data_IF_749020192103
#
_entry.id   IF_749020192103
#
_cell.length_a   1.000
_cell.length_b   1.000
_cell.length_c   1.000
_cell.angle_alpha   90.00
_cell.angle_beta   90.00
_cell.angle_gamma   90.00
#
_symmetry.space_group_name_H-M   'P 1'
#
loop_
_entity.id
_entity.type
_entity.pdbx_description
1 polymer ?
#
# COMPACT_ATOMS: atom_id res chain seq x y z
N UNK A 1 -7.57 5.83 -19.00
CA UNK A 1 -6.48 4.40 -18.91
C UNK A 1 -6.60 4.07 -18.62
N UNK A 2 -6.50 2.19 -18.82
CA UNK A 2 -6.65 1.34 -17.75
C UNK A 2 -5.28 1.36 -16.78
N UNK A 3 -6.23 1.11 -15.27
CA UNK A 3 -5.26 0.84 -14.39
C UNK A 3 -4.50 -0.52 -13.74
N UNK A 4 -3.25 -0.88 -13.61
CA UNK A 4 -2.83 -2.24 -13.60
C UNK A 4 -2.94 -2.68 -11.88
N UNK A 5 -3.69 -3.19 -11.34
CA UNK A 5 -3.26 -2.97 -10.22
C UNK A 5 -2.02 -4.62 -9.95
N UNK A 6 -1.38 -4.37 -9.41
CA UNK A 6 -0.17 -5.48 -8.95
C UNK A 6 -0.30 -5.88 -7.61
N UNK A 7 -1.32 -5.96 -7.04
CA UNK A 7 -1.85 -6.28 -6.11
C UNK A 7 -2.75 -7.36 -6.03
N UNK A 8 -2.31 -8.73 -6.32
CA UNK A 8 -3.08 -9.90 -6.90
C UNK A 8 -4.51 -9.91 -6.23
N UNK A 9 -4.62 -9.31 -4.50
CA UNK A 9 -5.51 -9.63 -3.69
C UNK A 9 -5.77 -8.80 -3.11
N UNK A 10 -6.49 -7.21 -3.71
CA UNK A 10 -7.10 -6.36 -3.06
C UNK A 10 -7.47 -6.25 -1.67
N UNK A 11 -8.30 -6.76 -1.52
CA UNK A 11 -9.55 -7.41 -0.14
C UNK A 11 -8.37 -8.17 0.84
N UNK A 12 -6.73 -8.49 0.36
CA UNK A 12 -6.44 -9.44 1.27
C UNK A 12 -6.24 -8.67 2.83
N UNK A 13 -6.54 -9.05 4.36
CA UNK A 13 -6.22 -8.19 5.17
C UNK A 13 -4.90 -9.04 6.11
N UNK A 14 -3.88 -7.83 5.80
CA UNK A 14 -2.93 -8.51 6.50
C UNK A 14 -2.15 -7.79 7.69
N UNK A 15 -2.01 -8.55 8.44
CA UNK A 15 -1.52 -8.55 9.62
C UNK A 15 0.43 -7.99 9.56
N UNK A 16 0.40 -6.42 9.87
CA UNK A 16 2.15 -6.21 9.87
C UNK A 16 2.70 -6.89 11.38
N UNK A 17 4.16 -7.57 10.95
CA UNK A 17 4.63 -7.41 12.14
C UNK A 17 5.59 -6.06 12.39
N UNK A 18 6.11 -5.23 13.59
CA UNK A 18 6.64 -4.25 13.76
C UNK A 18 8.63 -4.94 13.00
N UNK A 19 8.63 -3.94 12.45
CA UNK A 19 10.41 -4.00 12.13
C UNK A 19 10.53 -5.14 11.00
N UNK A 20 9.36 -6.10 10.60
CA UNK A 20 9.91 -6.92 9.55
C UNK A 20 9.17 -6.90 7.85
N UNK A 21 9.40 -6.95 7.20
CA UNK A 21 9.05 -6.65 5.78
C UNK A 21 7.48 -7.79 5.82
N UNK A 22 6.22 -7.03 5.41
CA UNK A 22 5.09 -8.29 5.92
C UNK A 22 4.81 -8.55 3.86
N UNK A 23 5.16 -9.46 3.02
CA UNK A 23 4.35 -8.89 1.80
C UNK A 23 3.19 -8.95 1.78
N UNK A 24 2.97 -7.75 0.78
CA UNK A 24 1.12 -7.71 0.61
C UNK A 24 1.02 -7.74 -0.83
N UNK A 25 1.72 -8.55 -1.89
CA UNK A 25 2.02 -8.75 -3.49
C UNK A 25 2.37 -9.94 -3.95
N UNK A 26 2.32 -10.58 -4.55
CA UNK A 26 2.63 -11.60 -5.38
C UNK A 26 3.24 -11.18 -6.32
N UNK A 27 3.36 -10.07 -6.88
CA UNK A 27 4.00 -9.91 -8.51
C UNK A 27 4.95 -8.77 -8.02
N UNK A 28 5.94 -8.65 -8.87
CA UNK A 28 7.28 -8.63 -8.89
C UNK A 28 6.80 -6.98 -9.64
N UNK A 29 7.97 -5.76 -9.24
CA UNK A 29 8.43 -4.46 -9.50
C UNK A 29 9.31 -4.36 -10.52
N UNK A 30 9.09 -3.50 -11.41
CA UNK A 30 10.03 -2.74 -12.18
C UNK A 30 10.94 -2.25 -12.01
N UNK A 31 12.83 -2.14 -12.18
CA UNK A 31 13.39 -1.36 -11.39
C UNK A 31 13.47 -0.42 -12.04
N UNK A 32 13.81 0.95 -11.58
CA UNK A 32 13.55 2.14 -12.06
C UNK A 32 11.96 3.14 -12.04
N UNK A 33 11.08 2.07 -12.12
CA UNK A 33 9.49 2.33 -12.72
C UNK A 33 9.40 2.95 -10.92
N UNK A 34 8.58 4.12 -11.15
CA UNK A 34 7.68 4.94 -10.00
C UNK A 34 6.52 4.52 -10.14
N UNK A 35 6.23 3.98 -8.73
CA UNK A 35 4.66 3.53 -8.39
C UNK A 35 4.12 4.13 -7.31
N UNK A 36 2.67 4.10 -7.81
CA UNK A 36 1.83 5.01 -6.18
C UNK A 36 1.31 3.40 -5.56
N UNK A 37 1.23 3.56 -4.25
CA UNK A 37 1.10 2.69 -3.24
C UNK A 37 -0.21 3.09 -2.09
N UNK A 38 -1.19 2.51 -2.73
CA UNK A 38 -2.20 3.20 -1.51
C UNK A 38 -2.85 1.84 -0.68
N UNK A 39 -3.08 2.07 0.52
CA UNK A 39 -3.69 1.00 1.34
C UNK A 39 -4.59 1.71 2.45
N UNK A 40 -5.62 1.39 2.83
CA UNK A 40 -6.38 1.33 4.26
C UNK A 40 -5.81 0.65 5.18
N UNK A 41 -5.48 1.64 6.26
CA UNK A 41 -4.42 1.04 7.25
C UNK A 41 -5.27 1.25 8.59
N UNK A 42 -5.19 0.00 9.43
CA UNK A 42 -5.75 0.39 10.52
C UNK A 42 -4.84 -0.16 11.88
N UNK A 43 -4.46 1.28 12.23
CA UNK A 43 -3.13 1.19 13.62
C UNK A 43 -4.44 1.44 14.53
N UNK A 44 -4.13 0.47 16.28
CA UNK A 44 -4.72 0.81 16.97
C UNK A 44 -3.42 0.34 18.44
N UNK A 45 -3.60 0.77 19.54
CA UNK A 45 -2.85 0.57 20.80
C UNK A 45 -1.43 1.66 20.55
N UNK A 46 -1.33 2.42 19.64
CA UNK A 46 -0.11 2.88 19.87
C UNK A 46 -0.17 3.87 18.33
N UNK A 47 1.72 4.54 17.67
CA UNK A 47 1.79 4.87 16.69
C UNK A 47 2.80 4.94 16.27
N UNK A 48 2.72 4.83 14.78
CA UNK A 48 3.78 4.13 14.05
C UNK A 48 4.21 4.26 12.85
N UNK A 49 5.12 4.21 12.39
CA UNK A 49 5.84 4.74 10.86
C UNK A 49 5.56 3.69 9.77
N UNK A 50 6.04 3.88 8.98
CA UNK A 50 5.88 2.86 7.93
C UNK A 50 7.45 3.22 7.17
N UNK A 51 8.16 2.08 6.82
CA UNK A 51 9.17 2.38 6.08
C UNK A 51 8.97 2.84 4.23
N UNK A 52 9.79 3.89 4.10
CA UNK A 52 9.36 4.35 2.54
C UNK A 52 8.05 5.21 2.75
N UNK A 53 7.41 5.10 3.93
CA UNK A 53 5.92 5.76 3.98
C UNK A 53 6.03 7.25 4.72
N UNK A 54 5.86 8.93 3.96
CA UNK A 54 5.95 10.23 4.78
C UNK A 54 4.84 9.69 5.94
N UNK A 55 5.17 10.53 7.19
CA UNK A 55 4.17 10.06 8.34
C UNK A 55 4.13 9.63 9.33
N UNK A 56 3.67 10.00 10.45
CA UNK A 56 3.07 8.57 11.81
C UNK A 56 1.61 8.64 11.74
N UNK A 57 1.49 7.85 11.84
CA UNK A 57 -0.09 6.86 11.70
C UNK A 57 -0.48 6.58 12.97
N UNK A 58 -1.72 6.51 14.08
CA UNK A 58 -2.38 6.23 14.70
C UNK A 58 -3.82 6.00 15.03
N UNK A 59 -3.90 6.12 13.80
CA UNK A 59 -5.59 5.65 13.59
C UNK A 59 -5.61 4.97 12.32
N UNK A 60 -7.08 4.36 12.05
CA UNK A 60 -7.86 3.77 10.74
C UNK A 60 -7.63 5.03 9.78
N UNK A 61 -7.14 5.12 8.52
CA UNK A 61 -6.76 5.53 7.09
C UNK A 61 -6.45 5.35 6.27
N UNK A 62 -6.47 6.04 4.89
CA UNK A 62 -6.38 5.39 3.92
C UNK A 62 -5.08 6.58 3.74
N UNK A 63 -3.72 5.64 3.50
CA UNK A 63 -2.70 6.28 3.17
C UNK A 63 -2.34 6.29 1.98
N UNK A 64 -1.75 6.80 1.28
CA UNK A 64 -1.05 6.93 -0.15
C UNK A 64 0.45 7.51 -0.18
N UNK A 65 1.70 6.54 -0.94
CA UNK A 65 2.43 7.57 -1.13
C UNK A 65 3.29 6.95 -2.60
N UNK A 66 4.61 7.63 -3.10
CA UNK A 66 4.68 7.45 -4.58
C UNK A 66 6.65 7.17 -4.09
N UNK A 67 7.27 6.10 -4.81
CA UNK A 67 8.45 5.29 -4.58
C UNK A 67 8.64 4.49 -5.96
N UNK A 68 10.07 5.09 -6.00
CA UNK A 68 10.95 4.65 -7.22
C UNK A 68 11.08 3.23 -6.63
N UNK A 69 11.21 2.11 -7.87
CA UNK A 69 11.56 0.94 -7.35
C UNK A 69 12.84 0.33 -7.46
N UNK A 70 13.53 0.50 -6.05
CA UNK A 70 14.77 -0.13 -6.69
C UNK A 70 15.32 -1.78 -6.55
N UNK A 71 14.47 -2.09 -6.38
CA UNK A 71 14.26 -3.88 -6.90
C UNK A 71 13.14 -4.58 -7.48
N UNK A 72 13.33 -5.58 -8.02
CA UNK A 72 12.40 -6.35 -8.66
C UNK A 72 11.23 -7.22 -7.89
N UNK A 73 11.35 -7.05 -6.37
CA UNK A 73 11.02 -7.70 -5.21
C UNK A 73 9.19 -7.55 -5.48
N UNK A 74 8.66 -8.62 -4.79
CA UNK A 74 6.90 -8.25 -4.60
C UNK A 74 7.22 -7.22 -3.56
N UNK A 75 5.92 -6.46 -3.49
CA UNK A 75 5.52 -5.20 -2.96
C UNK A 75 5.65 -5.90 -1.33
N UNK A 76 6.28 -5.59 -0.36
CA UNK A 76 6.28 -5.30 1.43
C UNK A 76 6.16 -4.27 2.13
N UNK A 77 5.62 -4.35 3.39
CA UNK A 77 5.58 -3.14 3.95
C UNK A 77 5.92 -3.79 5.57
N UNK A 78 6.74 -2.47 5.76
CA UNK A 78 7.56 -2.91 7.44
C UNK A 78 7.09 -1.70 7.92
N UNK A 79 6.69 -1.60 9.72
CA UNK A 79 6.47 -0.15 10.15
C UNK A 79 7.39 -0.36 11.77
N UNK A 80 7.53 0.59 11.69
CA UNK A 80 8.16 0.86 13.13
C UNK A 80 7.24 2.11 14.56
N UNK A 81 7.18 0.85 15.62
CA UNK A 81 6.59 1.53 16.36
C UNK A 81 7.53 3.10 17.00
N UNK A 82 6.48 3.88 17.19
CA UNK A 82 7.04 5.21 17.58
C UNK A 82 6.49 5.71 18.97
N UNK A 83 5.19 4.80 19.61
CA UNK A 83 5.50 4.95 20.66
C UNK A 83 3.64 3.63 20.89
N UNK A 84 3.70 3.22 22.49
CA UNK A 84 2.60 2.25 22.39
C UNK A 84 2.82 0.69 22.29
N UNK A 85 1.59 0.38 22.34
CA UNK A 85 2.01 -1.45 21.17
C UNK A 85 1.03 -1.62 20.39
N UNK A 86 1.29 -1.30 19.12
CA UNK A 86 0.23 -0.86 17.97
C UNK A 86 -0.06 -2.08 17.47
N UNK A 87 -1.37 -2.66 17.25
CA UNK A 87 -1.76 -3.47 15.74
C UNK A 87 -1.73 -2.56 14.98
N UNK A 88 -1.39 -3.20 13.74
CA UNK A 88 -1.33 -3.34 12.48
C UNK A 88 -1.70 -3.75 11.14
N UNK A 89 -2.82 -3.01 10.51
CA UNK A 89 -3.28 -4.06 9.91
C UNK A 89 -3.72 -2.95 8.13
N UNK A 90 -3.71 -4.13 7.00
CA UNK A 90 -3.72 -3.37 6.13
C UNK A 90 -4.58 -4.03 4.91
N UNK A 91 -4.95 -3.64 4.52
CA UNK A 91 -6.39 -4.11 3.51
C UNK A 91 -6.74 -2.91 2.46
N UNK A 92 -7.87 -3.34 1.23
CA UNK A 92 -7.94 -2.22 0.51
C UNK A 92 -6.81 -1.97 -0.43
N UNK A 93 -5.88 -2.58 -1.07
CA UNK A 93 -4.30 -2.33 -1.48
C UNK A 93 -4.32 -2.13 -2.81
N UNK A 94 -3.59 -0.88 -3.32
CA UNK A 94 -3.16 -0.33 -4.88
C UNK A 94 -1.88 -0.48 -4.55
N UNK A 95 -1.00 -0.83 -5.98
CA UNK A 95 -0.47 -0.38 -6.30
C UNK A 95 -0.28 -0.58 -7.98
N UNK A 96 -0.10 0.58 -8.55
CA UNK A 96 0.13 1.20 -10.30
C UNK A 96 1.37 1.71 -10.42
N UNK A 97 1.44 1.70 -11.42
CA UNK A 97 2.27 2.68 -12.12
C UNK A 97 1.91 4.08 -12.18
N UNK A 98 3.18 4.79 -11.50
CA UNK A 98 2.71 6.07 -11.06
C UNK A 98 2.11 7.28 -12.50
N UNK A 99 2.04 7.15 -13.76
CA UNK A 99 1.21 7.62 -14.60
C UNK A 99 0.16 7.23 -14.60
N UNK A 100 0.07 5.88 -14.25
CA UNK A 100 -1.38 5.23 -14.37
C UNK A 100 -2.49 5.72 -13.34
N UNK A 101 -1.69 6.02 -11.89
CA UNK A 101 -2.79 6.32 -11.26
C UNK A 101 -2.78 8.34 -11.40
N UNK A 102 -1.99 9.30 -11.86
CA UNK A 102 -2.13 10.65 -11.96
C UNK A 102 -3.38 10.26 -13.58
N UNK A 103 -3.35 9.40 -14.39
CA UNK A 103 -4.47 9.86 -15.27
C UNK A 103 -5.86 9.11 -14.87
N UNK A 104 -5.34 8.61 -13.57
CA UNK A 104 -7.06 8.00 -12.82
C UNK A 104 -7.05 8.56 -11.95
N UNK A 105 -6.09 9.63 -11.35
CA UNK A 105 -6.44 10.13 -10.05
C UNK A 105 -7.48 10.68 -8.94
N UNK A 106 -8.51 11.36 -9.94
CA UNK A 106 -9.89 11.68 -9.69
C UNK A 106 -10.62 9.90 -9.51
N UNK A 107 -10.98 9.30 -9.91
CA UNK A 107 -11.24 8.39 -9.58
C UNK A 107 -10.71 7.64 -8.79
N UNK A 108 -9.43 7.35 -8.27
CA UNK A 108 -9.21 6.08 -7.18
C UNK A 108 -8.78 7.02 -6.30
N UNK A 109 -8.93 8.37 -5.93
CA UNK A 109 -8.76 8.99 -4.64
C UNK A 109 -10.26 9.06 -4.42
N UNK A 110 -11.42 8.87 -4.99
CA UNK A 110 -12.80 8.29 -4.88
C UNK A 110 -13.42 7.31 -4.67
N UNK A 111 -12.06 6.36 -4.37
CA UNK A 111 -12.53 4.82 -4.07
C UNK A 111 -12.70 4.36 -2.51
N UNK A 112 -13.32 4.06 -1.29
CA UNK A 112 -13.40 3.58 -0.14
C UNK A 112 -12.57 2.44 -0.14
N UNK A 113 -12.95 1.77 -0.82
CA UNK A 113 -12.49 0.24 -1.22
C UNK A 113 -11.39 -0.30 -2.88
N UNK A 114 -10.73 -1.33 -2.49
CA UNK A 114 -10.81 -1.94 -4.14
C UNK A 114 -10.72 -3.53 -3.81
N UNK A 115 -11.20 -3.99 -4.82
CA UNK A 115 -11.89 -5.33 -4.65
C UNK A 115 -11.16 -5.97 -5.87
N UNK A 116 -10.80 -5.20 -7.07
CA UNK A 116 -10.13 -5.90 -8.40
C UNK A 116 -10.97 -6.50 -9.45
N UNK A 117 -12.30 -5.89 -8.95
CA UNK A 117 -13.09 -6.01 -10.07
C UNK A 117 -13.46 -4.63 -10.96
N UNK A 118 -12.98 -3.36 -10.07
CA UNK A 118 -12.80 -2.21 -10.56
C UNK A 118 -12.17 -1.61 -11.50
N UNK A 119 -10.72 -2.55 -11.13
CA UNK A 119 -9.15 -2.55 -11.60
C UNK A 119 -9.02 -3.66 -12.13
N UNK A 120 -8.33 -3.78 -13.37
CA UNK A 120 -7.70 -4.87 -13.96
C UNK A 120 -6.37 -5.62 -12.70
N UNK A 121 -6.33 -6.30 -12.65
CA UNK A 121 -5.30 -7.19 -12.35
C UNK A 121 -4.13 -7.45 -13.25
N UNK A 122 -3.24 -7.64 -12.83
CA UNK A 122 -2.00 -8.27 -13.57
C UNK A 122 -1.74 -9.36 -12.89
#
# INVERSE_FOLDING_TARGET
MMVTNLISSPRLNVTLNPGEYTPISTIGKQIGVAYWCTVWLDVSGGSITITGCPGTFSKSQRIGWTFTATSSNPMSLAYNVVSGSPTVKVRDMVLCELGEYQTNKALLDGLNFFDGDTMPLA
#
